data_IF_517242182109
#
_entry.id   IF_517242182109
#
_cell.length_a   1.000
_cell.length_b   1.000
_cell.length_c   1.000
_cell.angle_alpha   90.00
_cell.angle_beta   90.00
_cell.angle_gamma   90.00
#
_symmetry.space_group_name_H-M   'P 1'
#
loop_
_entity.id
_entity.type
_entity.pdbx_description
1 polymer ?
#
# COMPACT_ATOMS: atom_id res chain seq x y z
N UNK A 1 18.58 27.78 14.80
CA UNK A 1 17.55 27.44 15.78
C UNK A 1 17.55 27.14 17.07
N UNK A 2 17.53 27.97 18.16
CA UNK A 2 17.21 27.15 19.30
C UNK A 2 16.72 26.28 19.69
N UNK A 3 16.95 25.21 20.58
CA UNK A 3 16.61 24.24 20.90
C UNK A 3 15.00 23.82 21.63
N UNK A 4 14.82 25.64 22.18
CA UNK A 4 13.92 26.32 22.84
C UNK A 4 12.64 26.83 21.66
N UNK A 5 13.05 27.13 20.80
CA UNK A 5 12.29 27.90 19.58
C UNK A 5 11.95 26.68 18.99
N UNK A 6 12.81 25.20 18.45
CA UNK A 6 11.97 23.93 18.30
C UNK A 6 11.04 23.40 19.13
N UNK A 7 11.51 23.40 20.04
CA UNK A 7 10.41 22.68 20.90
C UNK A 7 8.93 23.57 20.56
N UNK A 8 8.89 24.95 21.26
CA UNK A 8 7.73 25.49 21.07
C UNK A 8 7.33 25.49 19.56
N UNK A 9 7.64 25.79 18.63
CA UNK A 9 7.30 25.21 17.34
C UNK A 9 6.70 24.12 17.27
N UNK A 10 7.09 23.01 17.51
CA UNK A 10 7.18 21.47 17.25
C UNK A 10 5.18 21.38 18.64
N UNK A 11 5.54 21.98 19.52
CA UNK A 11 4.26 21.73 20.75
C UNK A 11 3.05 22.72 19.64
N UNK A 12 3.30 24.09 19.38
CA UNK A 12 2.19 24.71 18.63
C UNK A 12 2.01 24.00 17.34
N UNK A 13 2.55 23.03 16.73
CA UNK A 13 1.98 21.84 15.62
C UNK A 13 0.88 20.88 15.94
N UNK A 14 1.44 20.42 16.99
CA UNK A 14 0.82 19.58 17.98
C UNK A 14 -0.89 19.57 18.26
N UNK A 15 -0.79 21.08 18.89
CA UNK A 15 -1.78 21.71 19.36
C UNK A 15 -2.95 21.86 17.81
N UNK A 16 -2.04 22.66 16.97
CA UNK A 16 -2.75 22.66 15.38
C UNK A 16 -3.44 21.41 15.20
N UNK A 17 -3.12 20.17 15.43
CA UNK A 17 -3.38 19.04 14.72
C UNK A 17 -4.15 18.55 15.83
N UNK A 18 -3.97 18.76 16.99
CA UNK A 18 -5.32 18.41 17.90
C UNK A 18 -6.84 19.15 17.55
N UNK A 19 -6.61 20.53 17.37
CA UNK A 19 -7.56 21.29 16.78
C UNK A 19 -7.96 20.60 15.70
N UNK A 20 -7.57 20.46 14.60
CA UNK A 20 -7.84 20.05 13.51
C UNK A 20 -8.83 18.47 13.30
N UNK A 21 -8.65 17.92 14.52
CA UNK A 21 -9.06 16.06 15.71
C UNK A 21 -10.13 16.88 16.23
N UNK A 22 -10.55 17.51 16.01
CA UNK A 22 -11.72 18.25 17.07
C UNK A 22 -11.85 18.56 18.33
N UNK A 23 -10.63 18.64 19.05
CA UNK A 23 -10.18 18.82 20.45
C UNK A 23 -11.16 20.85 19.94
N UNK A 24 -11.24 21.43 20.95
CA UNK A 24 -11.88 22.58 21.24
C UNK A 24 -10.59 23.49 21.64
N UNK A 25 -10.06 24.68 20.76
CA UNK A 25 -8.62 25.42 20.79
C UNK A 25 -8.29 25.78 22.18
N UNK A 26 -9.06 25.89 23.32
CA UNK A 26 -9.33 25.98 24.64
C UNK A 26 -8.08 24.96 25.54
N UNK A 27 -8.54 23.76 24.62
CA UNK A 27 -8.08 22.22 25.66
C UNK A 27 -7.09 21.40 25.22
N UNK A 28 -6.90 22.24 23.56
CA UNK A 28 -5.29 21.54 22.94
C UNK A 28 -4.42 21.43 23.32
N UNK A 29 -3.97 22.61 23.75
CA UNK A 29 -2.47 22.47 24.60
C UNK A 29 -2.99 21.46 25.81
N UNK A 30 -3.66 21.62 26.84
CA UNK A 30 -3.77 20.55 27.81
C UNK A 30 -3.60 18.88 27.23
N UNK A 31 -4.52 18.41 26.25
CA UNK A 31 -4.34 17.52 25.33
C UNK A 31 -2.84 17.20 25.63
N UNK A 32 -2.35 18.11 24.90
CA UNK A 32 -1.44 17.54 24.15
C UNK A 32 -0.10 17.45 25.07
N UNK A 33 -0.39 18.07 26.17
CA UNK A 33 0.46 17.79 27.34
C UNK A 33 0.44 16.73 27.93
N UNK A 34 -0.96 16.07 28.01
CA UNK A 34 -0.96 14.72 29.00
C UNK A 34 -0.77 13.87 27.98
N UNK A 35 -0.63 14.17 26.31
CA UNK A 35 -0.32 12.29 25.90
C UNK A 35 1.60 12.89 25.67
N UNK A 36 1.80 13.80 25.98
CA UNK A 36 3.59 13.97 25.77
C UNK A 36 3.97 13.15 27.21
N UNK A 37 2.99 13.67 28.45
CA UNK A 37 3.76 13.52 29.84
C UNK A 37 3.19 11.51 29.68
N UNK A 38 2.00 10.91 29.35
CA UNK A 38 2.04 9.55 29.44
C UNK A 38 2.81 8.63 28.17
N UNK A 39 3.42 9.70 27.38
CA UNK A 39 4.17 8.96 26.45
C UNK A 39 5.69 9.25 26.77
N UNK A 40 6.24 9.98 27.72
CA UNK A 40 7.42 10.24 28.11
C UNK A 40 8.52 9.16 27.68
N UNK A 41 8.58 8.08 28.69
CA UNK A 41 9.26 7.41 28.54
C UNK A 41 9.46 6.56 26.92
N UNK A 42 8.32 6.55 26.22
CA UNK A 42 8.36 5.82 24.65
C UNK A 42 9.15 7.13 23.55
N UNK A 43 8.86 8.55 24.15
CA UNK A 43 9.32 9.82 23.41
C UNK A 43 10.85 9.88 23.56
N UNK A 44 11.43 9.46 24.65
CA UNK A 44 13.16 9.24 25.36
C UNK A 44 13.74 8.50 24.18
N UNK A 45 13.07 7.12 23.83
CA UNK A 45 13.99 5.99 23.53
C UNK A 45 13.77 5.89 21.97
N UNK A 46 12.63 7.02 21.38
CA UNK A 46 12.53 7.26 19.95
C UNK A 46 13.50 7.76 19.54
N UNK A 47 13.63 7.25 18.24
CA UNK A 47 14.81 8.29 17.04
C UNK A 47 14.26 9.35 17.06
N UNK A 48 12.83 9.18 16.59
CA UNK A 48 11.91 9.90 15.87
C UNK A 48 10.34 10.56 17.10
N UNK A 49 10.12 11.37 18.09
CA UNK A 49 9.29 11.95 18.97
C UNK A 49 7.78 12.19 17.96
N UNK A 50 7.40 12.06 16.88
CA UNK A 50 6.58 12.63 16.26
C UNK A 50 5.67 10.85 15.65
N UNK A 51 6.48 9.90 15.61
CA UNK A 51 6.12 8.71 15.32
C UNK A 51 5.54 7.87 16.79
N UNK A 52 5.79 8.16 18.02
CA UNK A 52 5.43 8.21 19.03
C UNK A 52 3.84 8.97 19.06
N UNK A 53 3.98 10.35 19.54
CA UNK A 53 2.83 11.08 20.15
C UNK A 53 1.97 11.87 19.01
N UNK A 54 2.12 11.91 17.68
CA UNK A 54 1.43 11.74 16.44
C UNK A 54 0.13 10.40 16.83
N UNK A 55 0.53 9.47 16.25
CA UNK A 55 -0.48 8.28 16.57
C UNK A 55 -1.15 8.71 18.22
N UNK A 56 -0.60 8.75 19.22
CA UNK A 56 -1.22 8.69 20.63
C UNK A 56 -1.92 9.95 20.45
N UNK A 57 -2.05 10.89 20.29
CA UNK A 57 -2.71 11.97 19.81
C UNK A 57 -4.12 11.52 19.54
N UNK A 58 -3.72 10.96 18.43
CA UNK A 58 -4.74 10.47 17.68
C UNK A 58 -5.70 9.50 17.89
N UNK A 59 -4.89 8.45 18.77
CA UNK A 59 -5.85 7.68 19.47
C UNK A 59 -6.61 8.48 20.85
N UNK A 60 -6.25 9.52 21.45
CA UNK A 60 -6.44 9.58 22.57
C UNK A 60 -7.71 10.95 22.31
N UNK A 61 -7.78 11.60 20.88
CA UNK A 61 -8.83 12.35 20.64
C UNK A 61 -10.53 11.56 19.84
N UNK A 62 -9.52 10.68 19.07
CA UNK A 62 -10.63 9.95 18.40
C UNK A 62 -11.11 8.43 19.28
N UNK A 63 -10.06 8.14 19.75
CA UNK A 63 -10.29 6.42 20.15
C UNK A 63 -10.77 6.68 22.01
N UNK A 64 -11.96 7.50 21.77
CA UNK A 64 -12.52 7.58 23.21
C UNK A 64 -13.10 6.54 23.59
N UNK A 65 -12.39 5.85 24.18
CA UNK A 65 -12.47 4.35 24.79
C UNK A 65 -13.86 4.86 25.96
N UNK A 66 -14.68 4.22 26.05
CA UNK A 66 -16.06 4.54 26.90
C UNK A 66 -15.01 3.40 28.03
N UNK A 67 -14.70 4.15 29.12
CA UNK A 67 -14.15 3.49 30.35
C UNK A 67 -15.46 2.76 31.02
N UNK A 68 -15.50 1.81 30.26
CA UNK A 68 -17.01 1.19 30.82
C UNK A 68 -16.93 0.99 32.24
N UNK A 69 -17.16 0.93 33.43
CA UNK A 69 -16.74 0.76 35.08
C UNK A 69 -17.55 -0.35 34.66
N UNK A 70 -16.18 -1.24 35.48
CA UNK A 70 -16.40 -2.78 35.62
C UNK A 70 -16.77 -2.60 36.97
N UNK A 71 -17.88 -3.07 37.05
CA UNK A 71 -18.58 -3.09 38.31
C UNK A 71 -19.93 -4.36 38.35
N UNK A 72 -20.58 -4.47 36.66
CA UNK A 72 -21.94 -4.86 36.64
C UNK A 72 -21.92 -6.59 36.38
N UNK A 73 -20.97 -7.34 37.00
CA UNK A 73 -20.45 -8.62 36.20
C UNK A 73 -20.56 -9.31 37.57
N UNK A 74 -20.86 -9.50 38.53
CA UNK A 74 -20.91 -10.41 40.16
C UNK A 74 -22.24 -10.88 39.89
N UNK A 75 -23.47 -10.25 39.28
CA UNK A 75 -24.89 -10.67 39.86
C UNK A 75 -25.48 -11.79 38.78
N UNK A 76 -25.11 -11.84 37.25
CA UNK A 76 -25.45 -12.49 36.51
C UNK A 76 -25.50 -14.19 36.50
N UNK A 77 -24.31 -14.81 37.20
CA UNK A 77 -23.62 -16.07 37.34
C UNK A 77 -24.16 -16.92 38.66
N UNK A 78 -25.15 -16.50 39.49
CA UNK A 78 -26.13 -17.23 40.01
C UNK A 78 -27.27 -17.83 39.33
N UNK A 79 -28.21 -17.28 38.37
CA UNK A 79 -29.10 -17.84 38.04
C UNK A 79 -28.69 -18.70 36.85
N UNK A 80 -27.76 -18.54 35.97
CA UNK A 80 -27.28 -19.59 35.14
C UNK A 80 -27.19 -21.04 35.47
N UNK A 81 -26.93 -20.83 36.83
CA UNK A 81 -26.32 -22.24 37.88
C UNK A 81 -27.91 -23.30 37.91
N UNK A 82 -28.77 -22.93 37.86
CA UNK A 82 -30.18 -23.78 37.98
C UNK A 82 -31.22 -24.57 37.02
N UNK A 83 -30.33 -23.51 35.70
CA UNK A 83 -30.65 -24.25 34.63
C UNK A 83 -30.11 -25.25 33.92
N UNK A 84 -28.98 -25.81 34.48
CA UNK A 84 -28.03 -26.58 33.94
C UNK A 84 -28.17 -28.13 34.02
N UNK A 85 -29.13 -28.62 34.61
CA UNK A 85 -29.13 -29.64 35.50
C UNK A 85 -29.93 -30.72 34.83
N UNK A 86 -30.90 -30.15 33.94
CA UNK A 86 -32.07 -30.83 32.77
C UNK A 86 -31.47 -31.40 31.59
N UNK A 87 -30.78 -30.46 30.85
CA UNK A 87 -30.21 -30.48 29.36
C UNK A 87 -29.28 -31.85 29.71
N UNK A 88 -28.90 -32.56 30.38
CA UNK A 88 -27.61 -33.72 30.56
C UNK A 88 -28.10 -34.68 29.67
N UNK A 89 -29.14 -35.04 29.84
CA UNK A 89 -29.94 -36.11 29.55
C UNK A 89 -30.65 -36.47 28.36
N UNK A 90 -30.39 -35.67 27.45
CA UNK A 90 -30.57 -35.85 26.00
C UNK A 90 -29.18 -34.44 25.34
N UNK A 91 -28.42 -35.75 25.40
CA UNK A 91 -27.45 -34.87 24.74
C UNK A 91 -27.41 -34.52 22.88
N UNK A 92 -27.11 -33.54 22.62
CA UNK A 92 -26.53 -32.92 21.46
C UNK A 92 -26.03 -33.79 20.51
N UNK A 93 -25.92 -34.06 19.79
CA UNK A 93 -24.92 -34.61 18.81
C UNK A 93 -23.87 -34.02 18.69
N UNK A 94 -22.38 -33.83 18.70
CA UNK A 94 -21.53 -33.44 19.46
C UNK A 94 -21.19 -32.40 18.39
N UNK A 95 -20.62 -31.11 18.74
CA UNK A 95 -20.42 -29.91 17.99
C UNK A 95 -19.49 -30.15 17.10
N UNK A 96 -20.31 -30.45 15.50
CA UNK A 96 -19.27 -30.60 14.48
C UNK A 96 -18.21 -29.59 14.49
N UNK A 97 -17.14 -29.75 14.59
CA UNK A 97 -16.06 -28.45 14.39
C UNK A 97 -16.29 -28.53 13.32
N UNK A 98 -17.15 -27.20 12.41
CA UNK A 98 -17.14 -26.70 11.70
C UNK A 98 -15.50 -25.92 11.38
N UNK A 99 -14.59 -26.77 11.02
CA UNK A 99 -13.37 -26.01 10.50
C UNK A 99 -13.86 -25.07 9.87
N UNK A 100 -14.10 -23.92 10.52
CA UNK A 100 -13.95 -22.22 9.91
C UNK A 100 -12.98 -22.19 8.69
N UNK A 101 -13.30 -22.43 7.70
CA UNK A 101 -12.04 -22.05 6.23
C UNK A 101 -11.70 -20.83 6.61
N UNK A 102 -10.24 -20.66 6.54
CA UNK A 102 -9.73 -19.77 7.01
C UNK A 102 -9.47 -18.69 5.27
N UNK A 103 -9.85 -17.75 5.36
CA UNK A 103 -9.14 -17.21 3.72
C UNK A 103 -8.25 -16.47 3.97
N UNK A 104 -7.46 -16.50 3.12
CA UNK A 104 -6.37 -15.79 2.98
C UNK A 104 -6.30 -14.15 2.13
N UNK A 105 -6.19 -12.99 2.51
CA UNK A 105 -6.42 -11.53 2.11
C UNK A 105 -5.55 -11.85 0.73
N UNK A 106 -5.92 -11.41 -0.61
CA UNK A 106 -5.58 -11.19 -1.63
C UNK A 106 -4.35 -9.53 -1.27
N UNK A 107 -3.53 -9.74 -2.10
CA UNK A 107 -2.92 -8.51 -2.55
C UNK A 107 -3.67 -7.39 -3.36
N UNK A 108 -3.42 -6.43 -3.01
CA UNK A 108 -4.66 -5.08 -3.24
C UNK A 108 -4.66 -3.96 -4.20
N UNK A 109 -2.46 -3.98 -3.78
CA UNK A 109 -1.88 -2.97 -4.84
C UNK A 109 -2.45 -2.62 -5.75
N UNK A 110 -2.45 -1.29 -6.61
CA UNK A 110 -2.76 -1.06 -8.18
C UNK A 110 -4.06 -0.95 -8.07
N UNK A 111 -5.01 -1.55 -7.23
CA UNK A 111 -6.90 -1.73 -7.10
C UNK A 111 -7.59 -0.49 -6.80
N UNK A 112 -7.90 0.06 -7.41
CA UNK A 112 -9.04 0.54 -6.73
C UNK A 112 -9.92 -0.01 -5.53
N UNK A 113 -10.41 1.25 -4.37
CA UNK A 113 -11.03 1.04 -3.44
C UNK A 113 -12.34 -0.33 -4.13
N UNK A 114 -13.48 -0.10 -5.26
CA UNK A 114 -14.27 -1.07 -5.49
C UNK A 114 -13.15 -2.43 -6.05
N UNK A 115 -12.29 -1.87 -6.84
CA UNK A 115 -11.96 -3.97 -7.59
C UNK A 115 -11.63 -4.29 -6.23
N UNK A 116 -10.88 -3.83 -5.06
CA UNK A 116 -10.57 -4.70 -3.77
C UNK A 116 -12.06 -5.34 -2.82
N UNK A 117 -12.66 -4.26 -3.33
CA UNK A 117 -13.66 -4.76 -2.00
C UNK A 117 -14.63 -5.88 -2.76
N UNK A 118 -14.50 -5.78 -4.32
CA UNK A 118 -14.92 -7.10 -5.19
C UNK A 118 -13.88 -8.02 -5.00
N UNK A 119 -12.67 -7.84 -5.02
CA UNK A 119 -11.76 -8.84 -5.13
C UNK A 119 -11.75 -9.90 -3.93
N UNK A 120 -12.02 -8.98 -2.93
CA UNK A 120 -12.20 -9.50 -1.14
C UNK A 120 -13.44 -10.10 -1.01
N UNK A 121 -14.85 -9.94 -1.48
CA UNK A 121 -15.77 -10.51 -1.86
C UNK A 121 -15.68 -11.73 -2.68
N UNK A 122 -14.81 -11.82 -3.45
CA UNK A 122 -14.91 -13.15 -4.60
C UNK A 122 -14.17 -14.21 -3.52
N UNK A 123 -13.13 -13.53 -2.31
CA UNK A 123 -12.45 -14.66 -1.71
C UNK A 123 -13.66 -14.70 -0.01
N UNK A 124 -14.92 -14.49 -0.07
CA UNK A 124 -15.73 -14.95 1.00
C UNK A 124 -15.06 -13.93 2.01
N UNK A 125 -14.43 -13.01 1.77
CA UNK A 125 -14.21 -12.03 2.57
C UNK A 125 -14.83 -10.59 2.57
N UNK A 126 -15.36 -10.36 4.50
CA UNK A 126 -15.85 -9.21 4.57
C UNK A 126 -15.06 -7.98 4.74
N UNK A 127 -15.91 -6.81 3.80
CA UNK A 127 -14.58 -5.56 4.00
C UNK A 127 -15.28 -4.71 4.24
N UNK A 128 -14.66 -3.51 4.82
CA UNK A 128 -14.77 -2.19 4.88
C UNK A 128 -13.70 -0.92 4.65
N UNK A 129 -14.02 0.08 3.65
CA UNK A 129 -13.25 1.13 3.09
C UNK A 129 -12.60 1.94 4.15
N UNK A 130 -12.22 2.23 4.70
CA UNK A 130 -11.25 3.23 4.91
C UNK A 130 -10.18 4.40 4.55
N UNK A 131 -10.89 5.52 4.29
CA UNK A 131 -10.83 6.85 3.44
C UNK A 131 -9.04 7.73 4.20
N UNK A 132 -8.13 7.68 3.44
CA UNK A 132 -6.61 7.99 4.02
C UNK A 132 -7.08 9.30 3.03
N UNK A 133 -6.61 10.55 3.67
CA UNK A 133 -6.44 11.80 2.68
C UNK A 133 -5.28 11.71 2.14
N UNK A 134 -5.08 11.94 0.79
CA UNK A 134 -3.70 11.54 0.43
C UNK A 134 -3.72 12.73 -1.33
N UNK A 135 -2.67 13.10 -1.89
CA UNK A 135 -2.29 14.12 -3.29
C UNK A 135 -2.72 12.66 -4.36
N UNK A 136 -2.70 11.42 -4.23
CA UNK A 136 -3.09 10.37 -5.12
C UNK A 136 -4.45 10.58 -5.54
N UNK A 137 -4.65 9.94 -6.41
CA UNK A 137 -6.08 9.75 -7.33
C UNK A 137 -7.16 8.98 -6.36
N UNK A 138 -8.50 10.11 -5.58
CA UNK A 138 -9.39 9.15 -4.82
C UNK A 138 -9.97 8.25 -5.01
N UNK A 139 -9.89 6.95 -4.49
CA UNK A 139 -10.20 5.40 -4.01
C UNK A 139 -9.39 4.84 -4.54
N UNK A 140 -7.63 4.99 -4.92
CA UNK A 140 -6.66 4.17 -4.91
C UNK A 140 -6.29 3.47 -3.56
N UNK A 141 -5.86 1.87 -3.70
CA UNK A 141 -5.73 1.62 -2.16
C UNK A 141 -4.82 1.45 -2.00
N UNK A 142 -3.84 1.56 -0.64
CA UNK A 142 -2.36 1.90 -0.29
C UNK A 142 -2.47 0.05 0.32
N UNK A 143 -3.64 -0.20 0.83
CA UNK A 143 -3.55 -1.37 1.54
C UNK A 143 -4.65 -1.94 2.72
N UNK A 144 -4.21 -3.14 3.55
CA UNK A 144 -5.57 -3.61 4.36
C UNK A 144 -4.70 -3.69 5.52
N UNK A 145 -6.01 -4.02 6.40
CA UNK A 145 -5.63 -4.53 7.57
C UNK A 145 -6.97 -5.42 8.00
N UNK A 146 -6.44 -6.62 8.23
CA UNK A 146 -4.94 -7.63 8.08
C UNK A 146 -4.22 -7.23 6.77
N UNK A 147 -2.82 -7.27 7.08
CA UNK A 147 -1.86 -6.90 5.53
C UNK A 147 -2.36 -8.06 4.37
N UNK A 148 -1.97 -7.83 3.55
CA UNK A 148 -1.75 -9.18 2.28
C UNK A 148 -1.30 -10.27 2.67
N UNK A 149 -1.47 -11.42 2.31
CA UNK A 149 -1.22 -12.90 2.54
C UNK A 149 -1.65 -13.15 4.37
N UNK A 150 -2.43 -12.55 4.89
CA UNK A 150 -2.79 -12.67 6.30
C UNK A 150 -3.82 -13.80 6.18
N UNK A 151 -3.81 -14.89 6.75
CA UNK A 151 -5.33 -15.47 6.99
C UNK A 151 -6.10 -14.96 8.04
N UNK A 152 -7.84 -14.47 7.50
CA UNK A 152 -8.78 -13.98 8.34
C UNK A 152 -9.64 -15.45 8.25
N UNK A 153 -10.69 -14.49 9.12
CA UNK A 153 -11.65 -15.57 9.75
C UNK A 153 -12.98 -15.27 8.50
N UNK A 154 -13.86 -15.91 8.40
CA UNK A 154 -14.87 -15.57 7.45
C UNK A 154 -16.08 -14.47 8.69
N UNK A 155 -15.61 -14.33 9.77
CA UNK A 155 -16.34 -13.34 10.84
C UNK A 155 -15.67 -11.93 10.45
N UNK A 156 -14.67 -12.12 10.41
CA UNK A 156 -13.55 -10.70 10.67
C UNK A 156 -13.92 -10.29 9.00
N UNK A 157 -13.65 -8.54 9.22
CA UNK A 157 -13.66 -7.88 8.40
C UNK A 157 -12.73 -7.32 8.11
N UNK A 158 -12.16 -7.24 6.88
CA UNK A 158 -10.81 -6.44 6.61
C UNK A 158 -11.09 -5.15 6.33
N UNK A 159 -10.27 -4.28 6.91
CA UNK A 159 -10.09 -2.87 6.21
C UNK A 159 -9.22 -2.63 5.15
N UNK A 160 -9.89 -1.94 3.95
CA UNK A 160 -9.13 -1.50 2.71
C UNK A 160 -8.99 -0.18 3.43
N UNK A 161 -7.60 0.52 2.78
CA UNK A 161 -7.19 1.36 3.27
C UNK A 161 -7.05 2.57 1.90
N UNK A 162 -7.69 3.27 1.46
CA UNK A 162 -7.98 3.44 0.20
C UNK A 162 -7.72 5.23 0.10
N UNK A 163 -7.03 6.06 -0.91
CA UNK A 163 -6.98 7.14 -1.04
C UNK A 163 -8.31 7.93 -0.82
N UNK A 164 -8.21 9.44 -0.69
CA UNK A 164 -9.50 10.44 -0.55
C UNK A 164 -8.47 11.68 -0.40
N UNK A 165 -9.78 12.24 -1.39
CA UNK A 165 -8.94 13.89 -1.92
C UNK A 165 -9.08 14.81 -0.39
N UNK A 166 -7.76 15.47 0.10
CA UNK A 166 -7.32 15.72 0.96
C UNK A 166 -8.17 17.58 1.01
N UNK A 167 -7.86 17.82 1.90
CA UNK A 167 -8.49 18.74 2.55
C UNK A 167 -7.46 20.41 2.05
N UNK A 168 -6.23 19.62 1.91
CA UNK A 168 -5.56 20.55 1.62
C UNK A 168 -4.97 20.59 0.06
N UNK A 169 -4.22 21.62 -0.76
CA UNK A 169 -4.05 21.50 -1.87
C UNK A 169 -2.56 21.23 -2.40
N UNK A 170 -2.96 20.09 -3.43
CA UNK A 170 -1.49 18.96 -4.00
C UNK A 170 -0.83 20.08 -4.74
N UNK A 171 0.57 19.47 -5.44
CA UNK A 171 1.38 19.85 -5.74
C UNK A 171 0.95 19.79 -7.63
N UNK A 172 1.16 20.16 -8.35
CA UNK A 172 0.75 20.53 -9.76
C UNK A 172 1.13 19.26 -10.46
N UNK A 173 1.90 18.54 -10.20
CA UNK A 173 1.87 17.13 -10.44
C UNK A 173 0.63 16.10 -10.78
N UNK A 174 -0.17 16.50 -10.16
CA UNK A 174 -1.43 15.63 -9.94
C UNK A 174 -2.29 14.88 -11.35
N UNK A 175 -1.79 14.91 -12.48
CA UNK A 175 -1.92 14.67 -14.23
C UNK A 175 -1.33 13.41 -13.95
N UNK A 176 0.13 13.84 -14.04
CA UNK A 176 1.11 12.57 -13.87
C UNK A 176 0.88 11.37 -12.46
N UNK A 177 0.28 11.63 -11.25
CA UNK A 177 0.10 10.67 -10.44
C UNK A 177 -1.39 10.10 -11.01
N UNK A 178 -2.64 10.21 -11.45
CA UNK A 178 -3.51 10.03 -12.20
C UNK A 178 -3.21 8.74 -13.02
N UNK A 179 -2.02 9.47 -14.29
CA UNK A 179 -1.57 8.49 -14.87
C UNK A 179 -0.85 7.34 -14.56
N UNK A 180 0.27 7.31 -13.82
CA UNK A 180 0.90 6.61 -12.95
C UNK A 180 -0.18 5.26 -12.58
N UNK A 181 -1.10 5.47 -11.60
CA UNK A 181 -1.93 4.89 -10.65
C UNK A 181 -3.19 3.98 -12.14
N UNK A 182 -3.32 4.66 -12.99
CA UNK A 182 -3.69 3.78 -14.07
C UNK A 182 -3.25 2.85 -14.59
N UNK A 183 -1.51 3.43 -14.78
CA UNK A 183 -1.02 2.29 -15.81
C UNK A 183 -0.81 1.01 -14.37
N UNK A 184 -0.26 1.11 -13.32
CA UNK A 184 -0.28 0.13 -12.39
C UNK A 184 -1.22 -0.62 -12.41
N UNK A 185 -2.78 0.05 -12.49
CA UNK A 185 -3.09 -0.78 -12.29
C UNK A 185 -4.13 -1.54 -13.54
N UNK A 186 -3.62 -0.84 -15.25
CA UNK A 186 -3.59 -1.62 -16.03
C UNK A 186 -2.55 -2.95 -16.45
N UNK A 187 -1.80 -3.28 -15.29
CA UNK A 187 -0.42 -4.52 -15.37
C UNK A 187 -1.27 -5.01 -14.64
N UNK A 188 -1.59 -4.69 -13.42
CA UNK A 188 -1.89 -5.76 -12.08
C UNK A 188 -3.51 -6.32 -12.52
N UNK A 189 -4.56 -5.78 -12.99
CA UNK A 189 -5.57 -5.90 -13.31
C UNK A 189 -6.17 -6.45 -14.99
N UNK A 190 -5.60 -5.25 -15.77
CA UNK A 190 -5.59 -5.28 -16.82
C UNK A 190 -6.71 -4.31 -17.04
N UNK A 191 -7.26 -3.48 -16.01
CA UNK A 191 -8.56 -3.24 -15.91
C UNK A 191 -8.04 -1.29 -15.93
N UNK A 192 -8.54 -0.38 -15.96
CA UNK A 192 -7.99 1.03 -16.63
C UNK A 192 -7.27 1.30 -16.76
N UNK A 193 -7.39 1.31 -18.68
CA UNK A 193 -6.23 1.31 -19.48
C UNK A 193 -5.99 3.08 -19.21
N UNK A 194 -4.35 3.32 -19.07
CA UNK A 194 -4.03 4.88 -19.40
C UNK A 194 -3.96 5.46 -20.57
N UNK A 195 -3.54 6.49 -20.72
CA UNK A 195 -4.05 6.92 -22.04
C UNK A 195 -1.80 6.47 -22.82
N UNK A 196 -2.49 5.42 -23.31
CA UNK A 196 -0.81 5.33 -24.17
C UNK A 196 -0.76 5.72 -25.29
N UNK A 197 0.32 5.81 -25.90
CA UNK A 197 0.49 6.23 -27.51
C UNK A 197 0.03 4.46 -28.21
N UNK A 198 -0.11 4.90 -29.36
CA UNK A 198 -0.06 3.48 -30.44
C UNK A 198 0.59 2.34 -30.16
N UNK A 199 2.12 3.08 -29.89
CA UNK A 199 3.54 2.51 -30.31
C UNK A 199 4.27 2.49 -28.88
N UNK A 200 4.15 1.70 -27.80
CA UNK A 200 4.78 1.89 -26.62
C UNK A 200 6.51 1.43 -26.52
N UNK A 201 7.17 2.29 -26.53
CA UNK A 201 8.81 1.26 -25.98
C UNK A 201 8.96 0.96 -25.05
N UNK A 202 9.26 -0.09 -25.12
CA UNK A 202 9.63 -0.79 -23.52
C UNK A 202 11.01 -1.02 -23.42
N UNK A 203 11.88 0.07 -22.15
CA UNK A 203 12.72 -0.63 -21.65
C UNK A 203 12.79 -1.45 -20.43
N UNK A 204 13.56 -2.44 -20.21
CA UNK A 204 13.88 -3.04 -18.99
C UNK A 204 15.50 -3.12 -18.55
N UNK A 205 15.37 -2.37 -17.33
CA UNK A 205 17.22 -2.92 -17.04
C UNK A 205 18.16 -1.71 -17.46
N UNK A 206 17.63 -0.81 -18.09
CA UNK A 206 18.34 0.31 -18.92
C UNK A 206 18.18 -0.38 -20.35
N UNK A 207 18.20 -1.20 -21.09
CA UNK A 207 18.27 -1.93 -22.13
C UNK A 207 16.72 -2.19 -22.80
N UNK A 208 17.06 -1.77 -24.06
CA UNK A 208 15.48 -1.86 -25.13
C UNK A 208 15.06 -2.91 -25.17
N UNK A 209 13.91 -3.58 -24.80
CA UNK A 209 13.11 -5.22 -24.52
C UNK A 209 12.32 -5.53 -25.50
N UNK A 210 12.03 -3.76 -26.17
CA UNK A 210 10.80 -3.84 -27.49
C UNK A 210 10.13 -2.83 -27.64
N UNK A 211 8.85 -3.15 -28.47
CA UNK A 211 7.86 -2.14 -28.45
C UNK A 211 6.16 -3.02 -28.09
N UNK A 212 5.06 -2.28 -27.85
CA UNK A 212 4.06 -2.79 -27.36
C UNK A 212 2.73 -2.08 -27.71
N UNK A 213 1.94 -2.86 -28.61
CA UNK A 213 0.88 -1.58 -28.81
C UNK A 213 -0.51 -1.17 -27.98
N UNK A 214 -0.11 0.27 -27.56
CA UNK A 214 -1.03 0.48 -26.17
C UNK A 214 -2.28 0.44 -26.28
N UNK A 215 -2.69 -0.12 -27.97
CA UNK A 215 -4.29 -0.86 -27.97
C UNK A 215 -4.69 -2.26 -27.43
N UNK A 216 -3.34 -3.02 -27.17
CA UNK A 216 -3.67 -4.52 -26.44
C UNK A 216 -3.15 -4.21 -24.98
N UNK A 217 -3.91 -5.43 -24.13
CA UNK A 217 -3.96 -5.82 -23.02
C UNK A 217 -2.96 -6.00 -22.46
N UNK A 218 -2.53 -5.32 -21.25
CA UNK A 218 -1.35 -5.62 -20.63
C UNK A 218 -0.98 -7.28 -20.64
N UNK A 219 -1.93 -8.22 -20.79
CA UNK A 219 -2.34 -9.37 -20.98
C UNK A 219 -1.51 -9.86 -22.57
N UNK A 220 -1.85 -9.42 -22.99
CA UNK A 220 -1.14 -9.22 -24.79
C UNK A 220 0.43 -9.66 -24.42
N UNK A 221 0.89 -10.48 -25.44
CA UNK A 221 2.61 -11.08 -24.92
C UNK A 221 3.52 -10.21 -24.95
N UNK A 222 3.19 -8.65 -26.02
CA UNK A 222 4.17 -7.74 -26.33
C UNK A 222 4.10 -7.00 -24.75
N UNK A 223 3.18 -6.73 -24.08
CA UNK A 223 3.12 -6.28 -22.29
C UNK A 223 3.74 -7.33 -21.31
N UNK A 224 2.86 -8.45 -21.74
CA UNK A 224 2.80 -9.50 -20.38
C UNK A 224 4.49 -9.98 -19.69
N UNK A 225 5.52 -10.64 -20.59
CA UNK A 225 6.35 -11.07 -20.29
C UNK A 225 7.18 -9.65 -19.86
N UNK A 226 7.33 -8.61 -20.52
CA UNK A 226 8.45 -7.73 -20.33
C UNK A 226 8.35 -6.80 -18.89
N UNK A 227 7.00 -6.48 -18.85
CA UNK A 227 6.55 -5.63 -18.29
C UNK A 227 5.78 -6.00 -16.75
N UNK A 228 4.06 -6.25 -17.34
CA UNK A 228 3.41 -7.11 -16.61
C UNK A 228 3.89 -8.11 -15.59
N UNK A 229 4.29 -9.19 -16.03
CA UNK A 229 4.12 -10.52 -15.17
C UNK A 229 5.37 -9.98 -14.19
N UNK A 230 7.08 -9.59 -14.16
CA UNK A 230 7.79 -9.06 -13.47
C UNK A 230 6.83 -8.27 -12.14
N UNK A 231 6.33 -7.02 -12.75
CA UNK A 231 5.76 -5.89 -11.77
C UNK A 231 4.59 -6.80 -10.77
N UNK A 232 4.06 -7.35 -11.77
CA UNK A 232 2.69 -7.65 -10.90
C UNK A 232 3.33 -9.07 -9.73
N UNK A 233 4.50 -9.60 -10.09
CA UNK A 233 5.14 -10.80 -9.22
C UNK A 233 5.81 -10.23 -7.95
N UNK A 234 5.96 -9.02 -7.94
CA UNK A 234 6.55 -8.11 -7.16
C UNK A 234 5.67 -7.04 -6.45
N UNK A 235 4.56 -6.40 -6.83
CA UNK A 235 3.63 -5.54 -6.52
C UNK A 235 2.36 -6.84 -5.25
N UNK A 236 3.04 -8.03 -5.57
CA UNK A 236 1.76 -9.18 -5.06
C UNK A 236 2.84 -9.92 -3.81
N UNK A 237 3.76 -9.43 -3.39
CA UNK A 237 4.64 -10.13 -2.68
C UNK A 237 3.96 -9.38 -1.58
N UNK A 238 3.96 -10.34 -0.50
CA UNK A 238 4.23 -9.82 1.10
C UNK A 238 5.03 -8.95 1.31
N UNK A 239 4.52 -7.91 2.52
CA UNK A 239 6.04 -6.89 3.26
C UNK A 239 5.55 -6.82 4.35
N UNK A 240 6.54 -7.35 4.93
CA UNK A 240 6.72 -6.84 6.69
C UNK A 240 6.56 -5.59 6.73
N UNK A 241 5.43 -4.96 6.81
CA UNK A 241 4.85 -3.14 7.04
C UNK A 241 3.18 -3.63 7.45
N UNK A 242 2.85 -2.33 7.76
CA UNK A 242 1.91 -2.47 8.21
C UNK A 242 0.43 -2.73 7.36
N UNK A 243 0.73 -2.48 6.03
CA UNK A 243 0.19 -2.90 4.91
C UNK A 243 -0.14 -4.18 4.05
N UNK A 244 1.22 -4.80 4.55
CA UNK A 244 1.21 -6.44 4.19
C UNK A 244 1.89 -6.18 2.26
N UNK A 245 1.85 -4.94 1.92
CA UNK A 245 2.26 -4.95 0.60
C UNK A 245 3.66 -4.04 0.45
N UNK A 246 3.88 -4.20 -1.04
CA UNK A 246 4.88 -2.90 -1.15
C UNK A 246 4.12 -1.29 -1.37
N UNK A 247 5.10 -0.44 -0.52
CA UNK A 247 3.87 1.12 -0.36
C UNK A 247 4.74 1.56 -2.14
N UNK A 248 3.66 2.31 -2.70
CA UNK A 248 3.80 2.88 -4.52
C UNK A 248 4.19 4.26 -3.37
N UNK A 249 5.44 4.95 -4.43
CA UNK A 249 5.70 6.37 -4.29
C UNK A 249 5.82 6.80 -6.10
N UNK A 250 4.95 8.43 -6.09
CA UNK A 250 5.07 8.43 -7.31
C UNK A 250 5.52 10.33 -7.44
N UNK A 251 6.32 10.48 -8.44
CA UNK A 251 7.19 11.40 -7.96
C UNK A 251 7.47 11.95 -9.87
N UNK A 252 7.26 13.47 -10.22
CA UNK A 252 7.58 13.75 -11.87
C UNK A 252 8.78 14.19 -11.24
N UNK A 253 9.83 14.11 -12.50
CA UNK A 253 10.84 14.84 -12.65
C UNK A 253 12.07 14.60 -13.88
N UNK A 254 12.59 14.70 -14.31
CA UNK A 254 14.27 13.89 -14.86
C UNK A 254 14.52 12.98 -14.27
N UNK A 255 14.24 11.29 -14.59
CA UNK A 255 14.97 10.67 -14.10
C UNK A 255 16.33 10.33 -13.80
N UNK A 256 16.98 10.17 -12.29
CA UNK A 256 18.68 9.86 -12.07
C UNK A 256 18.80 9.69 -13.17
N UNK A 257 20.60 9.79 -13.58
CA UNK A 257 20.92 9.05 -14.71
C UNK A 257 21.61 8.06 -14.16
N UNK A 258 21.31 7.09 -13.05
CA UNK A 258 21.54 6.02 -12.80
C UNK A 258 20.39 5.18 -11.90
N UNK A 259 19.83 3.95 -11.89
CA UNK A 259 18.37 3.37 -11.28
C UNK A 259 18.90 2.32 -10.73
N UNK A 260 19.56 2.15 -9.34
CA UNK A 260 20.03 0.75 -9.02
C UNK A 260 21.31 0.60 -9.47
N UNK A 261 22.42 1.53 -10.10
CA UNK A 261 23.33 1.03 -10.61
C UNK A 261 23.54 0.84 -11.98
N UNK A 262 22.43 0.68 -12.79
CA UNK A 262 22.67 0.73 -13.68
C UNK A 262 21.85 2.11 -15.01
N UNK A 263 22.41 2.58 -15.71
CA UNK A 263 22.16 3.77 -16.84
C UNK A 263 20.75 3.73 -17.00
N UNK A 264 19.86 4.63 -16.65
CA UNK A 264 18.32 5.08 -16.79
C UNK A 264 18.30 5.25 -18.41
N UNK A 265 17.40 4.52 -18.64
CA UNK A 265 17.02 4.51 -20.57
C UNK A 265 16.57 6.21 -20.36
N UNK A 266 17.01 6.93 -21.34
CA UNK A 266 16.37 8.10 -21.37
C UNK A 266 16.20 8.56 -23.42
N UNK A 267 14.77 7.65 -23.81
CA UNK A 267 14.43 8.01 -24.99
C UNK A 267 14.05 8.56 -25.67
N UNK A 268 14.85 8.77 -27.07
CA UNK A 268 14.51 9.62 -27.71
C UNK A 268 13.05 10.12 -28.24
N UNK A 269 12.81 11.32 -28.26
CA UNK A 269 11.49 11.75 -28.52
C UNK A 269 10.45 11.91 -27.72
N UNK A 270 10.54 12.13 -26.71
CA UNK A 270 9.74 11.98 -25.38
C UNK A 270 10.07 12.92 -24.77
N UNK A 271 9.28 13.70 -23.73
CA UNK A 271 9.77 14.29 -22.64
C UNK A 271 10.78 14.19 -21.68
N UNK A 272 11.72 14.79 -21.35
CA UNK A 272 12.92 14.75 -20.73
C UNK A 272 12.47 14.40 -19.16
N UNK A 273 11.29 14.65 -18.58
CA UNK A 273 10.63 14.46 -17.17
C UNK A 273 9.61 13.47 -17.57
N UNK A 274 10.13 12.35 -16.71
CA UNK A 274 9.41 11.05 -16.48
C UNK A 274 8.14 11.57 -15.49
N UNK A 275 7.10 10.54 -15.19
CA UNK A 275 6.31 10.45 -14.29
C UNK A 275 6.80 8.78 -13.66
N UNK A 276 7.40 9.25 -12.56
CA UNK A 276 8.14 7.68 -11.85
C UNK A 276 7.36 7.05 -11.07
N UNK A 277 7.00 5.63 -10.91
CA UNK A 277 6.59 5.03 -9.67
C UNK A 277 7.46 4.12 -8.89
N UNK A 278 7.73 4.09 -7.84
CA UNK A 278 8.63 3.29 -7.42
C UNK A 278 7.79 2.45 -6.19
N UNK A 279 8.33 1.08 -6.04
CA UNK A 279 7.33 0.34 -5.64
C UNK A 279 8.37 -0.65 -3.86
N UNK A 280 8.12 0.21 -3.05
CA UNK A 280 9.19 0.02 -1.63
C UNK A 280 8.97 -1.20 -1.23
N UNK A 281 9.56 -2.30 -0.88
CA UNK A 281 9.31 -3.28 0.27
C UNK A 281 10.15 -2.86 1.12
N UNK A 282 9.99 -1.89 1.89
CA UNK A 282 10.78 -1.80 3.33
C UNK A 282 10.19 -2.22 4.50
N UNK A 283 10.87 -3.49 4.46
CA UNK A 283 10.50 -4.22 6.37
C UNK A 283 11.20 -3.10 7.68
N UNK A 284 10.33 -2.99 8.38
CA UNK A 284 10.69 -2.16 9.57
C UNK A 284 11.84 -2.46 10.74
N UNK A 285 12.68 -3.41 10.03
CA UNK A 285 13.86 -4.59 10.64
C UNK A 285 14.92 -4.69 10.83
N UNK A 286 15.76 -4.15 10.12
CA UNK A 286 17.13 -4.48 10.22
C UNK A 286 17.96 -2.69 10.32
N UNK A 287 18.04 -2.77 11.43
CA UNK A 287 19.36 -1.67 11.78
C UNK A 287 20.61 -1.66 11.06
N UNK A 288 21.24 -0.40 10.99
CA UNK A 288 22.60 -0.72 10.44
C UNK A 288 22.68 -0.54 8.97
N UNK A 289 22.38 0.24 8.45
CA UNK A 289 23.16 0.02 6.90
C UNK A 289 22.50 1.00 6.29
N UNK A 290 22.26 1.95 5.39
CA UNK A 290 21.77 2.65 4.19
C UNK A 290 22.01 1.75 2.81
N UNK A 291 21.59 0.55 3.23
CA UNK A 291 21.97 -0.56 1.52
C UNK A 291 19.79 0.00 1.99
N UNK A 292 19.46 1.05 1.15
CA UNK A 292 18.69 0.55 -0.02
C UNK A 292 18.41 0.01 -1.37
N UNK A 293 18.17 -1.69 -0.62
CA UNK A 293 18.42 -2.33 -1.47
C UNK A 293 17.38 -2.09 -3.18
N UNK A 294 18.01 -2.25 -4.75
CA UNK A 294 17.63 -1.85 -5.16
C UNK A 294 15.47 -2.27 -5.27
N UNK A 295 14.83 -1.22 -5.63
CA UNK A 295 13.31 -1.30 -5.63
C UNK A 295 12.88 -1.10 -6.83
N UNK A 296 12.04 -2.00 -7.00
CA UNK A 296 11.18 -1.96 -8.50
C UNK A 296 10.89 -0.25 -8.68
N UNK A 297 11.31 -0.12 -9.89
CA UNK A 297 10.94 1.32 -10.11
C UNK A 297 10.51 1.08 -11.69
N UNK A 298 9.20 2.06 -12.15
CA UNK A 298 8.52 2.30 -13.26
C UNK A 298 8.55 3.60 -13.88
N UNK A 299 9.58 3.67 -14.69
CA UNK A 299 9.48 5.37 -15.32
C UNK A 299 8.44 5.45 -16.89
N UNK A 300 7.68 6.39 -16.66
CA UNK A 300 7.02 6.62 -17.82
C UNK A 300 7.24 7.82 -18.43
N UNK A 301 7.36 7.88 -19.80
CA UNK A 301 7.48 9.20 -20.22
C UNK A 301 6.37 9.09 -21.48
N UNK A 302 6.32 10.28 -21.26
CA UNK A 302 4.84 11.06 -22.14
C UNK A 302 5.44 11.79 -23.68
N UNK A 303 4.71 11.75 -24.43
CA UNK A 303 5.01 12.37 -25.87
C UNK A 303 4.14 14.01 -25.39
N UNK A 304 4.10 14.73 -26.55
CA UNK A 304 3.63 16.51 -26.58
C UNK A 304 2.42 15.82 -26.36
N UNK A 305 1.20 14.61 -26.62
CA UNK A 305 -0.17 14.63 -26.13
C UNK A 305 -0.47 14.01 -25.12
N UNK A 306 0.85 14.29 -23.93
CA UNK A 306 0.48 13.15 -22.83
C UNK A 306 -0.01 11.93 -22.98
N UNK A 307 0.50 11.00 -23.76
CA UNK A 307 0.07 9.89 -24.39
C UNK A 307 1.63 9.19 -23.58
N UNK A 308 1.51 8.02 -22.75
CA UNK A 308 2.54 7.42 -23.14
C UNK A 308 2.98 6.59 -23.73
N UNK A 309 4.60 7.21 -24.29
CA UNK A 309 5.05 6.95 -24.98
C UNK A 309 6.29 5.49 -25.47
N UNK A 310 7.05 5.77 -23.89
CA UNK A 310 7.88 5.36 -23.64
C UNK A 310 7.74 4.71 -21.99
N UNK A 311 8.41 3.28 -21.53
CA UNK A 311 8.09 2.53 -20.24
C UNK A 311 8.98 2.19 -19.65
N UNK A 312 10.05 2.32 -19.08
CA UNK A 312 11.23 2.02 -18.32
C UNK A 312 11.08 0.84 -17.48
N UNK A 313 11.44 -0.22 -17.04
CA UNK A 313 11.16 -0.93 -15.90
C UNK A 313 12.44 -1.22 -15.18
N UNK A 314 13.14 -0.92 -13.89
CA UNK A 314 13.80 -1.40 -13.62
C UNK A 314 13.97 -2.67 -11.83
N UNK A 315 13.87 -3.63 -12.45
CA UNK A 315 13.53 -4.52 -11.19
C UNK A 315 14.96 -4.71 -10.27
N UNK A 316 14.23 -5.22 -8.84
CA UNK A 316 15.30 -5.54 -7.91
C UNK A 316 16.32 -6.45 -8.34
N UNK A 317 17.69 -6.28 -8.49
CA UNK A 317 18.59 -7.18 -8.17
C UNK A 317 19.56 -7.37 -9.42
N UNK A 318 18.96 -6.58 -10.50
CA UNK A 318 20.38 -6.02 -11.62
C UNK A 318 20.20 -7.18 -12.63
N UNK A 319 20.55 -7.25 -13.64
CA UNK A 319 20.76 -7.92 -15.33
C UNK A 319 21.43 -9.20 -14.56
N UNK A 320 20.65 -10.26 -14.41
CA UNK A 320 21.09 -11.79 -14.19
C UNK A 320 20.42 -12.93 -14.05
N UNK A 321 18.81 -12.16 -13.55
CA UNK A 321 17.59 -12.78 -13.68
C UNK A 321 17.30 -12.86 -14.78
N UNK A 322 17.55 -13.74 -15.59
CA UNK A 322 16.79 -14.28 -16.85
C UNK A 322 15.65 -14.60 -16.74
N UNK A 323 14.41 -15.05 -17.60
CA UNK A 323 13.03 -14.35 -16.89
C UNK A 323 12.26 -15.45 -15.66
N UNK A 324 12.61 -15.10 -14.81
CA UNK A 324 12.80 -15.42 -13.20
C UNK A 324 12.17 -17.18 -13.11
N UNK A 325 12.90 -17.84 -12.99
CA UNK A 325 12.92 -19.48 -13.29
C UNK A 325 11.51 -20.15 -13.42
N UNK A 326 10.57 -19.44 -13.23
CA UNK A 326 9.37 -19.95 -13.48
C UNK A 326 8.43 -19.64 -14.60
N UNK A 327 9.11 -19.02 -15.30
CA UNK A 327 8.92 -17.86 -16.78
C UNK A 327 9.64 -18.53 -17.92
N UNK A 328 9.54 -19.99 -18.29
CA UNK A 328 10.30 -20.88 -19.59
C UNK A 328 9.79 -19.49 -20.87
N UNK A 329 10.49 -18.72 -21.16
CA UNK A 329 10.71 -18.68 -22.93
C UNK A 329 10.27 -19.68 -23.75
N UNK A 330 9.05 -19.83 -24.20
CA UNK A 330 8.60 -21.40 -25.01
C UNK A 330 9.35 -21.30 -25.90
N UNK A 331 10.17 -19.98 -26.68
CA UNK A 331 10.73 -20.15 -28.11
C UNK A 331 12.02 -20.93 -27.81
N UNK A 332 12.47 -21.41 -26.48
CA UNK A 332 13.77 -21.85 -26.52
C UNK A 332 13.87 -23.75 -26.85
N UNK A 333 12.28 -24.27 -27.60
CA UNK A 333 12.05 -25.56 -27.60
C UNK A 333 11.95 -25.54 -29.03
N UNK A 334 12.17 -24.98 -30.24
CA UNK A 334 11.82 -25.78 -31.39
C UNK A 334 12.53 -25.31 -32.02
N UNK A 335 14.20 -25.27 -31.09
CA UNK A 335 15.93 -25.71 -32.33
C UNK A 335 15.97 -27.20 -32.11
N UNK A 336 15.54 -28.33 -32.71
CA UNK A 336 15.92 -29.44 -32.64
C UNK A 336 14.94 -30.28 -33.34
N UNK A 337 14.82 -30.48 -33.90
CA UNK A 337 15.67 -31.51 -35.23
C UNK A 337 14.98 -32.02 -36.23
N UNK A 338 15.59 -31.54 -37.59
CA UNK A 338 15.86 -31.82 -38.89
C UNK A 338 17.34 -31.61 -39.44
#
# INVERSE_FOLDING_TARGET
>A
MDLQDYRDARHRRLVEMATELGVPADRAAAVVDRVIEDHRRRIVRSADPDQVVVPALREEVLGGRSRVPLITVVVLTAVVAAAFVVTILTGPSGPEKVERRAATVPALVGLTSAEAVSALGRAGIASRVDAAPQCDPAGQVLGSVPPSGDTVRLDEVVVVIATATPSWSCPADAAGRVQAWAFLRFLVSGSGRPHLAPEVRLYVDGEAAGTADGTHSATSPDWRWRVRDPVVAYAVRPVANDLGQPVVSITSGPPPPTTCGLPTSSPSGVAETATRVVLTVSGAGSGDGPELGCQLTIDLFEDDDGAIAAVSVTLPGGIGLGPPPWVRTRDDGDVRDD
#
